data_IF_016550547904
#
_entry.id   IF_016550547904
#
_cell.length_a   1.000
_cell.length_b   1.000
_cell.length_c   1.000
_cell.angle_alpha   90.00
_cell.angle_beta   90.00
_cell.angle_gamma   90.00
#
_symmetry.space_group_name_H-M   'P 1'
#
loop_
_entity.id
_entity.type
_entity.pdbx_description
1 polymer ?
#
# COMPACT_ATOMS: atom_id res chain seq x y z
N UNK A 1 -22.37 8.46 -21.67
CA UNK A 1 -21.31 8.01 -21.19
C UNK A 1 -21.37 7.78 -20.04
N UNK A 2 -21.67 6.21 -19.36
CA UNK A 2 -21.30 5.89 -17.69
C UNK A 2 -20.20 6.97 -17.23
N UNK A 3 -20.04 6.89 -16.31
CA UNK A 3 -18.71 7.39 -15.27
C UNK A 3 -18.06 6.13 -14.56
N UNK A 4 -17.24 5.27 -15.21
CA UNK A 4 -16.51 4.15 -14.85
C UNK A 4 -15.43 4.35 -13.43
N UNK A 5 -15.65 3.90 -12.59
CA UNK A 5 -14.99 4.06 -11.31
C UNK A 5 -13.46 3.97 -12.04
N UNK A 6 -12.76 3.28 -12.84
CA UNK A 6 -11.75 2.50 -13.41
C UNK A 6 -11.13 4.03 -14.04
N UNK A 7 -11.57 4.58 -14.87
CA UNK A 7 -11.21 6.04 -15.47
C UNK A 7 -11.16 7.03 -14.30
N UNK A 8 -12.26 6.60 -13.55
CA UNK A 8 -12.27 7.70 -12.19
C UNK A 8 -11.24 7.65 -11.92
N UNK A 9 -10.50 6.52 -10.96
CA UNK A 9 -9.19 6.24 -10.33
C UNK A 9 -8.36 6.34 -10.58
N UNK A 10 -7.40 6.38 -12.30
CA UNK A 10 -6.83 7.22 -12.60
C UNK A 10 -7.02 8.21 -12.66
N UNK A 11 -8.04 9.09 -13.29
CA UNK A 11 -8.39 10.46 -13.09
C UNK A 11 -7.92 11.31 -12.01
N UNK A 12 -8.20 10.61 -10.70
CA UNK A 12 -8.26 11.71 -9.36
C UNK A 12 -7.19 11.35 -9.14
N UNK A 13 -5.84 10.49 -9.41
CA UNK A 13 -5.12 9.90 -8.84
C UNK A 13 -3.56 11.23 -9.72
N UNK A 14 -4.18 10.82 -11.61
CA UNK A 14 -3.58 11.84 -12.30
C UNK A 14 -3.39 13.26 -11.90
N UNK A 15 -4.83 13.63 -11.78
CA UNK A 15 -5.26 15.04 -11.18
C UNK A 15 -4.24 15.47 -10.27
N UNK A 16 -3.75 14.54 -9.06
CA UNK A 16 -3.33 14.51 -7.78
C UNK A 16 -1.41 14.65 -8.27
N UNK A 17 -1.19 14.06 -9.17
CA UNK A 17 0.07 14.01 -9.80
C UNK A 17 0.55 15.72 -10.53
N UNK A 18 -0.93 15.76 -11.15
CA UNK A 18 -0.27 17.11 -12.15
C UNK A 18 -0.39 18.08 -11.09
N UNK A 19 -1.35 18.20 -9.58
CA UNK A 19 -1.07 19.30 -8.46
C UNK A 19 -0.03 19.13 -8.06
N UNK A 20 0.61 17.96 -7.82
CA UNK A 20 2.61 18.25 -7.14
C UNK A 20 3.59 18.63 -8.21
N UNK A 21 3.08 18.44 -9.45
CA UNK A 21 4.02 18.48 -10.47
C UNK A 21 3.90 20.53 -10.80
N UNK A 22 2.68 20.90 -10.63
CA UNK A 22 1.76 22.34 -10.73
C UNK A 22 2.76 22.95 -9.22
N UNK A 23 2.68 22.59 -8.80
CA UNK A 23 3.20 23.35 -7.04
C UNK A 23 4.89 23.09 -7.26
N UNK A 24 5.54 22.48 -8.10
CA UNK A 24 7.05 22.43 -8.12
C UNK A 24 7.06 23.43 -9.17
N UNK A 25 6.36 23.82 -9.76
CA UNK A 25 6.76 24.86 -11.28
C UNK A 25 5.83 26.33 -10.48
N UNK A 26 5.63 26.31 -9.58
CA UNK A 26 5.15 27.71 -9.37
C UNK A 26 3.27 28.14 -9.83
N UNK A 27 2.62 26.94 -10.20
CA UNK A 27 1.28 27.19 -10.37
C UNK A 27 0.19 27.01 -10.03
N UNK A 28 0.23 28.20 -8.94
CA UNK A 28 -0.40 28.43 -7.82
C UNK A 28 -2.11 27.92 -8.35
N UNK A 29 -2.54 28.58 -9.32
CA UNK A 29 -4.04 28.47 -9.60
C UNK A 29 -4.44 26.96 -10.45
N UNK A 30 -3.07 26.49 -10.99
CA UNK A 30 -3.22 25.00 -11.76
C UNK A 30 -3.40 23.67 -10.58
N UNK A 31 -2.16 24.29 -9.47
CA UNK A 31 -2.19 23.34 -8.20
C UNK A 31 -3.52 23.47 -7.35
N UNK A 32 -4.36 24.65 -6.98
CA UNK A 32 -5.45 24.66 -6.49
C UNK A 32 -6.25 23.89 -7.27
N UNK A 33 -6.32 23.85 -8.55
CA UNK A 33 -7.54 23.38 -9.43
C UNK A 33 -7.51 21.97 -9.63
N UNK A 34 -6.37 21.31 -9.84
CA UNK A 34 -5.97 19.57 -9.93
C UNK A 34 -5.92 19.24 -8.84
N UNK A 35 -5.44 19.84 -7.36
CA UNK A 35 -5.63 19.55 -5.89
C UNK A 35 -7.05 19.47 -5.58
N UNK A 36 -7.92 20.41 -5.82
CA UNK A 36 -9.43 20.11 -5.47
C UNK A 36 -9.90 18.78 -5.94
N UNK A 37 -9.67 18.84 -7.66
CA UNK A 37 -10.05 17.77 -8.21
C UNK A 37 -10.06 16.20 -7.69
N UNK A 38 -8.72 16.04 -7.36
CA UNK A 38 -8.43 14.99 -6.94
C UNK A 38 -8.78 14.44 -5.34
N UNK A 39 -8.74 15.44 -4.74
CA UNK A 39 -9.16 15.65 -3.28
C UNK A 39 -11.02 14.78 -2.95
N UNK A 40 -11.66 15.79 -4.09
CA UNK A 40 -13.34 15.34 -4.04
C UNK A 40 -13.99 14.91 -5.29
N UNK A 41 -13.08 14.21 -5.73
CA UNK A 41 -13.58 13.03 -7.03
C UNK A 41 -13.72 11.88 -6.65
N UNK A 42 -12.84 11.28 -5.93
CA UNK A 42 -13.07 9.94 -4.88
C UNK A 42 -14.38 9.80 -4.70
N UNK A 43 -14.43 10.89 -3.86
CA UNK A 43 -16.00 10.85 -2.77
C UNK A 43 -17.23 11.18 -3.39
N UNK A 44 -17.37 11.17 -5.01
CA UNK A 44 -18.53 11.69 -5.59
C UNK A 44 -18.85 10.42 -5.72
N UNK A 45 -18.30 8.84 -6.06
CA UNK A 45 -18.19 7.83 -6.30
C UNK A 45 -18.55 6.85 -4.71
N UNK A 46 -17.86 7.22 -3.84
CA UNK A 46 -17.94 6.78 -2.22
C UNK A 46 -19.51 6.58 -2.42
N UNK A 47 -20.24 5.58 -2.16
CA UNK A 47 -21.64 5.41 -1.59
C UNK A 47 -21.98 4.66 -0.52
N UNK A 48 -21.96 5.92 0.62
CA UNK A 48 -21.88 6.03 1.83
C UNK A 48 -23.34 4.72 2.20
N UNK A 49 -24.18 4.09 1.38
CA UNK A 49 -24.97 3.02 1.48
C UNK A 49 -24.63 2.12 1.74
N UNK A 50 -23.77 1.46 0.56
CA UNK A 50 -22.35 0.19 0.65
C UNK A 50 -20.97 0.18 1.79
N UNK A 51 -20.77 1.63 1.57
CA UNK A 51 -19.24 1.84 2.31
C UNK A 51 -18.08 1.43 1.10
N UNK A 52 -18.41 1.54 -0.29
CA UNK A 52 -18.05 1.10 -1.25
C UNK A 52 -17.89 2.14 -2.74
N UNK A 53 -16.74 1.85 -3.17
CA UNK A 53 -16.97 2.45 -4.32
C UNK A 53 -17.56 1.65 -5.22
N UNK A 54 -18.62 2.74 -6.05
CA UNK A 54 -19.87 2.40 -6.86
C UNK A 54 -20.20 3.53 -8.04
N UNK A 55 -20.03 3.01 -9.71
CA UNK A 55 -20.26 3.42 -10.74
C UNK A 55 -21.18 4.74 -10.56
N UNK A 56 -21.40 5.35 -11.41
CA UNK A 56 -22.70 6.39 -11.63
C UNK A 56 -22.88 6.56 -12.69
N UNK A 57 -24.27 6.36 -13.12
CA UNK A 57 -24.73 6.43 -14.52
C UNK A 57 -25.10 8.04 -14.79
N UNK A 58 -25.37 8.32 -15.97
CA UNK A 58 -25.30 9.73 -16.20
C UNK A 58 -26.94 10.41 -15.88
N UNK A 59 -27.82 9.78 -15.46
CA UNK A 59 -28.60 10.59 -14.01
C UNK A 59 -28.24 10.75 -13.12
N UNK A 60 -26.87 10.65 -12.64
CA UNK A 60 -26.60 10.25 -11.36
C UNK A 60 -26.88 8.99 -10.54
N UNK A 61 -27.48 8.20 -10.91
CA UNK A 61 -28.10 7.12 -9.86
C UNK A 61 -27.06 6.17 -10.00
N UNK A 62 -26.64 5.24 -9.24
CA UNK A 62 -25.94 4.23 -8.83
C UNK A 62 -26.39 3.40 -10.08
N UNK A 63 -24.64 2.48 -10.60
CA UNK A 63 -24.87 2.07 -11.49
C UNK A 63 -25.16 0.68 -11.59
N UNK A 64 -24.88 0.10 -9.76
CA UNK A 64 -24.22 -1.10 -9.44
C UNK A 64 -23.54 -1.79 -9.15
N UNK A 65 -23.51 -2.80 -8.14
CA UNK A 65 -21.88 -3.05 -7.42
C UNK A 65 -20.71 -3.80 -8.53
N UNK A 66 -21.49 -4.27 -9.33
CA UNK A 66 -20.96 -5.39 -10.74
C UNK A 66 -20.46 -4.33 -11.75
N UNK A 67 -20.36 -2.89 -11.59
CA UNK A 67 -20.65 -2.15 -13.09
C UNK A 67 -19.18 -0.77 -13.01
N UNK A 68 -18.27 -1.05 -13.69
CA UNK A 68 -17.59 -0.19 -13.98
C UNK A 68 -16.47 -0.32 -13.28
N UNK A 69 -15.57 -1.57 -13.36
CA UNK A 69 -14.27 -2.19 -13.05
C UNK A 69 -13.87 -2.50 -14.33
N UNK A 70 -12.42 -2.55 -14.26
CA UNK A 70 -11.47 -3.57 -15.45
C UNK A 70 -10.70 -4.17 -14.34
N UNK A 71 -11.04 -5.54 -14.90
CA UNK A 71 -9.70 -6.24 -14.00
C UNK A 71 -9.56 -6.68 -12.86
N UNK A 72 -11.00 -6.29 -12.03
CA UNK A 72 -11.17 -6.20 -10.80
C UNK A 72 -12.95 -6.06 -10.34
N UNK A 73 -13.14 -5.49 -9.22
CA UNK A 73 -14.14 -5.39 -8.48
C UNK A 73 -13.72 -4.36 -7.42
N UNK A 74 -15.49 -4.04 -7.21
CA UNK A 74 -15.58 -3.06 -6.14
C UNK A 74 -14.64 -3.18 -4.35
N UNK A 75 -14.08 -4.71 -3.98
CA UNK A 75 -13.31 -4.78 -3.32
C UNK A 75 -11.60 -4.35 -3.85
N UNK A 76 -11.36 -4.27 -4.59
CA UNK A 76 -9.79 -3.54 -5.17
C UNK A 76 -9.84 -2.23 -5.28
N UNK A 77 -10.87 -1.63 -6.08
CA UNK A 77 -10.95 -0.69 -6.58
C UNK A 77 -11.65 0.95 -5.01
N UNK A 78 -12.07 0.00 -4.33
CA UNK A 78 -12.33 0.88 -3.28
C UNK A 78 -11.18 1.37 -2.42
N UNK A 79 -9.76 0.78 -2.68
CA UNK A 79 -8.81 1.09 -1.92
C UNK A 79 -8.16 1.90 -2.64
N UNK A 80 -8.43 2.56 -4.04
CA UNK A 80 -7.56 3.04 -5.22
C UNK A 80 -8.02 4.59 -4.77
N UNK A 81 -7.64 5.14 -3.74
CA UNK A 81 -7.01 6.22 -3.00
C UNK A 81 -5.92 6.65 -2.38
N UNK A 82 -4.93 5.99 -3.33
CA UNK A 82 -3.33 6.08 -3.00
C UNK A 82 -3.19 7.61 -2.48
N UNK A 83 -3.75 8.81 -3.01
CA UNK A 83 -3.15 9.79 -2.72
C UNK A 83 -4.10 10.59 -1.74
N UNK A 84 -4.70 10.11 -0.92
CA UNK A 84 -5.48 10.24 0.63
C UNK A 84 -6.26 8.99 0.96
N UNK A 85 -5.30 8.42 1.59
CA UNK A 85 -5.61 7.26 2.08
C UNK A 85 -6.51 7.55 4.02
N UNK A 86 -6.16 8.55 4.34
CA UNK A 86 -6.57 9.00 5.34
C UNK A 86 -7.96 10.01 5.40
N UNK A 87 -8.32 9.97 4.28
CA UNK A 87 -9.80 10.72 3.76
C UNK A 87 -10.65 9.76 3.69
N UNK A 88 -10.11 7.90 3.04
CA UNK A 88 -10.91 7.04 3.45
C UNK A 88 -10.80 6.27 4.17
N UNK A 89 -9.83 6.58 5.19
CA UNK A 89 -9.83 5.94 6.58
C UNK A 89 -10.81 6.89 7.19
N UNK A 90 -11.17 8.28 7.24
CA UNK A 90 -12.41 8.67 8.56
C UNK A 90 -13.52 8.00 7.75
N UNK A 91 -13.49 8.76 6.67
CA UNK A 91 -14.76 8.49 5.92
C UNK A 91 -15.48 6.80 6.29
N UNK A 92 -14.18 5.95 6.46
CA UNK A 92 -14.62 4.42 7.39
C UNK A 92 -14.83 4.21 8.75
N UNK A 93 -14.59 5.67 9.16
CA UNK A 93 -15.09 5.66 10.70
C UNK A 93 -13.67 5.30 11.36
N UNK A 94 -12.24 5.53 10.61
CA UNK A 94 -11.32 5.55 11.99
C UNK A 94 -10.67 4.24 11.30
N UNK A 95 -9.24 4.38 11.97
CA UNK A 95 -8.32 3.84 11.80
C UNK A 95 -9.12 1.97 12.45
N UNK A 96 -9.70 1.30 12.91
CA UNK A 96 -9.75 0.59 13.66
C UNK A 96 -10.87 -0.06 12.55
N UNK A 97 -11.55 0.73 12.13
CA UNK A 97 -13.25 0.17 11.01
C UNK A 97 -12.14 -0.01 9.72
N UNK A 98 -11.11 0.75 8.99
CA UNK A 98 -10.28 0.26 8.00
C UNK A 98 -9.61 -0.84 8.22
N UNK A 99 -9.00 -1.01 9.14
CA UNK A 99 -8.34 -2.64 9.30
C UNK A 99 -8.92 -3.40 9.34
N UNK A 100 -10.44 -3.38 9.88
CA UNK A 100 -11.50 -4.64 9.91
C UNK A 100 -11.73 -5.08 8.76
N UNK A 101 -11.81 -3.81 7.43
CA UNK A 101 -12.27 -3.87 6.44
C UNK A 101 -11.25 -4.65 5.26
N UNK A 102 -10.24 -4.17 5.24
CA UNK A 102 -9.12 -4.69 4.92
C UNK A 102 -8.95 -6.15 5.70
N UNK A 103 -9.17 -6.87 6.90
CA UNK A 103 -9.23 -8.13 6.96
C UNK A 103 -10.35 -8.96 6.24
N UNK A 104 -11.79 -8.03 6.19
CA UNK A 104 -12.58 -8.55 5.07
C UNK A 104 -12.30 -9.02 3.43
N UNK A 105 -11.63 -7.89 3.15
CA UNK A 105 -10.89 -8.32 1.91
C UNK A 105 -9.98 -9.40 1.72
N UNK A 106 -8.83 -9.53 2.87
CA UNK A 106 -7.93 -10.66 2.77
C UNK A 106 -8.74 -12.00 3.02
N UNK A 107 -9.61 -11.76 4.57
CA UNK A 107 -10.71 -12.72 4.52
C UNK A 107 -11.40 -13.90 3.90
N UNK A 108 -12.00 -12.66 3.01
CA UNK A 108 -12.99 -12.96 2.13
C UNK A 108 -12.51 -13.31 0.75
N UNK A 109 -10.95 -13.49 0.37
CA UNK A 109 -10.51 -14.43 -0.76
C UNK A 109 -10.92 -13.32 -1.67
N UNK A 110 -10.83 -11.52 -1.62
CA UNK A 110 -10.91 -10.56 -2.46
C UNK A 110 -9.65 -10.19 -2.82
N UNK A 111 -8.67 -10.42 -2.18
CA UNK A 111 -7.20 -9.67 -2.87
C UNK A 111 -6.83 -10.60 -4.38
N UNK A 112 -6.89 -9.74 -5.30
CA UNK A 112 -6.10 -10.61 -6.34
C UNK A 112 -4.30 -10.21 -6.56
N UNK A 113 -3.73 -10.48 -6.02
CA UNK A 113 -2.25 -10.51 -6.63
C UNK A 113 -1.88 -10.38 -7.99
N UNK A 114 -2.82 -11.36 -8.92
CA UNK A 114 -2.29 -11.14 -10.18
C UNK A 114 -2.90 -10.05 -11.10
N UNK A 115 -3.11 -8.99 -10.79
CA UNK A 115 -3.56 -7.88 -11.12
C UNK A 115 -3.43 -6.67 -9.87
N UNK A 116 -3.22 -5.46 -10.79
CA UNK A 116 -2.00 -4.81 -10.32
C UNK A 116 -3.32 -3.39 -9.58
N UNK A 117 -4.64 -3.47 -9.67
CA UNK A 117 -5.05 -2.90 -8.37
C UNK A 117 -5.20 -3.09 -7.02
N UNK A 118 -4.81 -4.38 -7.03
CA UNK A 118 -4.78 -5.47 -5.60
C UNK A 118 -3.00 -4.48 -4.98
N UNK A 119 -2.16 -4.52 -5.55
CA UNK A 119 -0.79 -4.22 -5.46
C UNK A 119 -0.63 -3.47 -4.22
N UNK A 120 -1.38 -2.44 -4.07
CA UNK A 120 -0.87 -1.10 -2.71
C UNK A 120 -1.26 -2.08 -1.89
N UNK A 121 -3.04 -2.85 -1.78
CA UNK A 121 -3.35 -3.14 -0.63
C UNK A 121 -3.01 -3.53 0.53
N UNK A 122 -2.29 -4.58 0.40
CA UNK A 122 -1.39 -4.82 1.84
C UNK A 122 -0.39 -3.53 2.61
N UNK A 123 -0.22 -2.50 1.93
CA UNK A 123 0.52 -1.26 2.19
C UNK A 123 -0.82 -0.45 3.07
N UNK A 124 -1.72 -0.32 3.21
CA UNK A 124 -2.96 0.27 3.52
C UNK A 124 -2.86 0.18 4.94
N UNK A 125 -2.48 -1.01 5.78
CA UNK A 125 -2.61 -0.69 7.27
C UNK A 125 -1.57 0.06 7.98
N UNK A 126 -0.55 -0.33 7.06
CA UNK A 126 0.63 0.94 7.88
C UNK A 126 -0.13 2.34 8.10
N UNK A 127 -1.44 2.65 7.03
CA UNK A 127 -1.65 4.33 6.74
C UNK A 127 -2.60 3.92 8.28
N UNK A 128 -3.04 2.78 8.61
CA UNK A 128 -4.48 2.91 9.81
C UNK A 128 -3.54 2.79 10.82
N UNK A 129 -1.98 2.62 11.39
CA UNK A 129 -1.22 2.64 12.30
C UNK A 129 -1.52 1.13 12.72
N UNK A 130 -1.64 -0.05 12.02
CA UNK A 130 -1.09 -1.46 11.90
C UNK A 130 -0.29 -2.32 11.14
N UNK A 131 1.09 -1.55 11.27
CA UNK A 131 1.90 -2.52 10.01
C UNK A 131 2.45 -3.70 10.45
N UNK A 132 1.90 -4.31 11.53
CA UNK A 132 2.12 -5.51 12.13
C UNK A 132 1.42 -6.70 10.85
N UNK A 133 -0.02 -6.18 9.90
CA UNK A 133 -0.85 -6.67 9.01
C UNK A 133 -0.25 -6.17 7.63
N UNK A 134 0.52 -4.95 7.73
CA UNK A 134 1.53 -5.06 6.59
C UNK A 134 2.22 -6.02 6.25
N UNK A 135 2.96 -6.16 7.12
CA UNK A 135 4.08 -7.07 7.52
C UNK A 135 3.75 -8.62 7.25
N UNK A 136 2.86 -9.27 7.77
CA UNK A 136 2.53 -10.29 7.45
C UNK A 136 1.66 -10.30 6.11
N UNK A 137 0.67 -9.81 5.72
CA UNK A 137 0.19 -9.93 4.14
C UNK A 137 1.10 -9.66 2.94
N UNK A 138 2.14 -8.65 3.03
CA UNK A 138 3.36 -8.25 2.52
C UNK A 138 4.30 -10.13 2.41
N UNK A 139 4.44 -10.91 3.39
CA UNK A 139 5.43 -11.89 3.23
C UNK A 139 4.14 -12.92 2.77
N UNK A 140 3.13 -13.10 3.05
CA UNK A 140 2.20 -14.23 2.81
C UNK A 140 2.43 -14.01 1.07
N UNK A 141 2.19 -13.00 0.90
CA UNK A 141 1.67 -12.77 -0.77
C UNK A 141 3.04 -12.87 -1.61
N UNK A 142 4.26 -12.68 -1.36
CA UNK A 142 5.60 -12.77 -1.81
C UNK A 142 5.80 -14.17 -1.78
N UNK A 143 5.58 -15.44 -0.60
CA UNK A 143 5.71 -16.63 -0.78
C UNK A 143 5.04 -17.24 -1.06
N UNK A 144 3.80 -16.58 -1.64
CA UNK A 144 2.41 -17.59 -2.44
C UNK A 144 2.86 -17.23 -3.68
N UNK A 145 3.23 -16.14 -4.12
CA UNK A 145 3.00 -15.17 -6.21
C UNK A 145 4.40 -15.75 -6.63
N UNK A 146 5.53 -16.09 -5.65
CA UNK A 146 7.05 -15.35 -6.49
C UNK A 146 7.15 -17.01 -5.89
N UNK A 147 8.55 -17.43 -7.27
CA UNK A 147 9.44 -18.23 -6.64
C UNK A 147 10.49 -18.55 -7.78
N UNK A 148 11.44 -19.28 -7.86
CA UNK A 148 12.46 -18.95 -9.29
C UNK A 148 12.53 -20.30 -10.38
N UNK A 149 11.32 -21.14 -10.05
CA UNK A 149 10.56 -21.95 -10.90
C UNK A 149 10.28 -21.02 -12.40
N UNK A 150 10.15 -21.72 -13.27
CA UNK A 150 9.67 -21.49 -14.63
C UNK A 150 8.20 -21.34 -14.57
N UNK A 151 7.16 -21.41 -13.53
CA UNK A 151 5.69 -21.21 -12.96
C UNK A 151 6.20 -20.14 -12.32
N UNK A 152 6.99 -19.78 -11.78
CA UNK A 152 7.32 -18.87 -10.66
C UNK A 152 6.59 -17.40 -10.58
N UNK A 153 5.41 -16.88 -11.37
CA UNK A 153 4.70 -15.66 -11.04
C UNK A 153 3.63 -16.53 -11.14
N UNK A 154 2.72 -15.89 -10.43
CA UNK A 154 0.99 -16.16 -10.25
C UNK A 154 0.21 -15.87 -11.31
N UNK A 155 0.63 -14.43 -12.05
CA UNK A 155 -0.34 -13.69 -13.39
C UNK A 155 0.68 -13.58 -14.12
N UNK A 156 0.20 -12.79 -15.14
CA UNK A 156 1.29 -12.15 -16.20
C UNK A 156 2.51 -11.24 -15.21
N UNK A 157 3.56 -11.04 -16.29
CA UNK A 157 5.00 -10.10 -15.47
C UNK A 157 4.22 -8.93 -15.13
N UNK A 158 3.25 -8.24 -16.80
CA UNK A 158 3.21 -7.39 -16.64
C UNK A 158 4.52 -6.01 -16.92
N UNK A 159 5.06 -6.44 -18.02
CA UNK A 159 6.20 -5.54 -18.45
C UNK A 159 7.14 -4.95 -17.13
N UNK A 160 7.46 -5.76 -16.30
CA UNK A 160 8.54 -5.33 -14.89
C UNK A 160 7.19 -5.23 -13.85
N UNK A 161 6.02 -5.06 -13.51
CA UNK A 161 5.33 -4.58 -12.58
C UNK A 161 5.43 -5.60 -11.48
N UNK A 162 4.97 -7.10 -11.99
CA UNK A 162 5.20 -7.84 -10.59
C UNK A 162 6.40 -8.28 -10.51
N UNK A 163 7.27 -8.31 -11.16
CA UNK A 163 9.05 -8.16 -10.05
C UNK A 163 9.54 -7.16 -9.63
N UNK A 164 8.99 -5.87 -9.87
CA UNK A 164 9.27 -4.47 -9.41
C UNK A 164 8.40 -4.76 -8.31
N UNK A 165 7.28 -4.97 -7.86
CA UNK A 165 6.26 -5.06 -6.72
C UNK A 165 7.15 -6.43 -5.60
N UNK A 166 7.86 -7.21 -6.14
CA UNK A 166 8.63 -8.25 -5.19
C UNK A 166 9.59 -7.42 -4.64
N UNK A 167 10.40 -6.97 -6.07
CA UNK A 167 12.29 -6.30 -5.38
C UNK A 167 11.51 -5.12 -4.01
N UNK A 168 10.65 -4.44 -4.77
CA UNK A 168 10.70 -3.68 -3.39
C UNK A 168 9.84 -3.75 -2.30
N UNK A 169 9.11 -5.06 -2.23
CA UNK A 169 8.55 -5.40 -1.18
C UNK A 169 9.77 -6.65 -0.69
N UNK A 170 10.63 -6.96 -1.36
CA UNK A 170 11.63 -7.60 -0.34
C UNK A 170 13.23 -6.93 0.11
N UNK A 171 12.53 -5.30 -0.64
CA UNK A 171 13.98 -4.26 -0.13
C UNK A 171 13.37 -3.88 1.47
N UNK A 172 11.68 -4.00 1.38
CA UNK A 172 10.65 -3.54 2.77
C UNK A 172 10.59 -2.39 2.62
N UNK A 173 10.27 -2.13 1.92
CA UNK A 173 9.14 -0.66 1.60
C UNK A 173 8.82 -0.58 0.16
N UNK A 174 7.34 0.31 -0.43
CA UNK A 174 6.96 0.09 -1.36
C UNK A 174 6.42 1.92 -1.43
N UNK A 175 6.08 2.40 -2.54
CA UNK A 175 5.89 3.19 -3.24
C UNK A 175 4.49 3.25 -3.33
N UNK A 176 3.20 3.29 -2.33
CA UNK A 176 2.06 3.40 -2.39
C UNK A 176 1.40 4.85 -3.29
N UNK A 177 2.11 5.73 -3.43
CA UNK A 177 1.69 6.68 -3.37
C UNK A 177 3.11 7.16 -4.62
N UNK A 178 2.75 7.19 -6.19
CA UNK A 178 4.44 7.49 -6.95
C UNK A 178 4.71 8.30 -6.77
N UNK A 179 4.00 9.66 -6.32
CA UNK A 179 4.69 10.81 -7.32
C UNK A 179 4.40 11.93 -5.13
N UNK A 180 3.77 10.83 -4.41
CA UNK A 180 4.71 11.66 -2.86
C UNK A 180 5.99 12.26 -2.25
N UNK A 181 7.09 10.95 -3.18
CA UNK A 181 8.13 10.82 -2.58
C UNK A 181 8.62 10.06 -1.52
N UNK A 182 7.52 9.21 -1.24
CA UNK A 182 7.01 8.55 0.11
C UNK A 182 7.50 7.08 -0.02
N UNK A 183 7.95 6.26 0.25
CA UNK A 183 7.56 4.86 0.55
C UNK A 183 7.14 4.14 1.60
N UNK A 184 6.18 3.75 1.40
CA UNK A 184 5.48 2.84 2.71
C UNK A 184 6.42 1.69 3.41
N UNK A 185 6.91 1.39 4.50
CA UNK A 185 7.15 0.44 5.05
C UNK A 185 6.42 -0.78 5.27
N UNK A 186 7.42 -2.00 4.61
CA UNK A 186 6.71 -3.80 4.97
C UNK A 186 7.34 -4.39 5.89
N UNK A 187 8.22 -5.10 5.21
CA UNK A 187 9.43 -6.13 6.13
C UNK A 187 10.07 -6.71 4.58
N UNK A 188 11.25 -6.10 5.08
CA UNK A 188 12.46 -6.65 4.06
C UNK A 188 12.42 -8.15 4.27
N UNK A 189 13.16 -8.93 2.86
CA UNK A 189 13.10 -10.43 3.11
C UNK A 189 14.63 -10.65 3.22
N UNK A 190 15.79 -9.82 3.32
CA UNK A 190 16.92 -10.38 3.60
C UNK A 190 17.63 -10.07 4.61
N UNK A 191 18.66 -10.51 5.01
CA UNK A 191 19.21 -9.87 6.15
C UNK A 191 20.30 -8.02 5.82
N UNK A 192 20.66 -8.16 4.20
CA UNK A 192 21.66 -7.32 4.39
C UNK A 192 20.76 -7.25 2.47
N UNK A 193 20.85 -6.06 2.10
CA UNK A 193 21.24 -5.33 0.53
C UNK A 193 21.83 -4.22 0.06
N UNK A 194 22.69 -4.24 -0.69
CA UNK A 194 23.12 -3.43 -1.13
C UNK A 194 22.86 -2.81 -2.43
N UNK A 195 22.43 -1.36 -2.62
CA UNK A 195 21.80 -0.79 -3.81
C UNK A 195 23.00 0.16 -4.74
N UNK A 196 23.28 -0.12 -5.88
CA UNK A 196 24.36 0.89 -6.37
C UNK A 196 23.60 2.13 -6.96
N UNK A 197 23.80 3.52 -6.76
CA UNK A 197 22.86 4.27 -7.34
C UNK A 197 23.77 4.97 -8.31
N UNK A 198 22.52 5.27 -9.79
CA UNK A 198 22.91 6.08 -10.08
C UNK A 198 23.37 7.61 -10.08
N UNK A 199 24.54 8.03 -10.34
CA UNK A 199 25.52 8.92 -10.12
C UNK A 199 26.54 8.46 -9.29
N UNK A 200 26.77 7.57 -8.30
CA UNK A 200 27.60 7.30 -7.39
C UNK A 200 26.76 7.22 -5.99
N UNK A 201 27.65 6.41 -4.90
CA UNK A 201 26.82 6.17 -3.81
C UNK A 201 26.14 4.67 -4.18
N UNK A 202 26.30 4.58 -2.84
CA UNK A 202 24.94 3.30 -2.78
C UNK A 202 24.15 3.10 -1.58
N UNK A 203 23.01 2.42 -1.75
CA UNK A 203 21.78 2.75 -0.20
C UNK A 203 22.29 1.30 0.36
N UNK A 204 22.40 1.01 1.61
CA UNK A 204 23.02 -0.08 2.08
C UNK A 204 21.49 -0.04 2.99
N UNK A 205 20.67 -1.43 3.11
CA UNK A 205 19.42 -1.98 3.51
C UNK A 205 20.14 -2.96 4.47
N UNK A 206 19.97 -2.60 5.82
CA UNK A 206 20.23 -3.76 6.75
C UNK A 206 19.18 -4.19 7.83
N UNK A 207 19.17 -5.63 7.26
CA UNK A 207 17.77 -6.28 8.68
C UNK A 207 18.20 -7.76 8.81
N UNK A 208 19.08 -7.55 10.00
CA UNK A 208 19.60 -9.57 10.57
C UNK A 208 18.15 -9.89 11.03
N UNK A 209 18.26 -11.38 10.77
CA UNK A 209 17.43 -11.77 11.00
C UNK A 209 16.05 -11.89 10.22
N UNK A 210 16.02 -10.90 9.22
CA UNK A 210 14.50 -10.86 8.34
C UNK A 210 14.26 -12.32 6.99
N UNK A 211 14.98 -13.24 6.89
CA UNK A 211 14.81 -14.45 6.93
C UNK A 211 13.35 -14.84 7.31
N UNK A 212 13.50 -14.55 8.80
CA UNK A 212 12.98 -16.02 9.72
C UNK A 212 12.41 -14.86 10.88
N UNK A 213 12.43 -13.49 10.82
CA UNK A 213 11.22 -12.46 11.90
C UNK A 213 10.71 -11.75 10.83
N UNK A 214 9.68 -11.76 10.85
CA UNK A 214 8.78 -10.99 9.62
C UNK A 214 8.15 -9.45 10.73
N UNK A 215 8.52 -9.39 11.67
CA UNK A 215 8.01 -8.27 11.80
C UNK A 215 9.14 -7.02 12.20
N UNK A 216 9.15 -5.99 11.95
CA UNK A 216 9.63 -4.83 11.99
C UNK A 216 9.72 -4.32 13.81
N UNK A 217 10.24 -3.95 14.48
CA UNK A 217 10.86 -3.63 15.87
C UNK A 217 10.87 -2.03 15.79
N UNK A 218 11.80 -1.73 14.88
CA UNK A 218 11.96 -0.25 14.83
C UNK A 218 12.91 -0.42 13.40
N UNK A 219 12.89 1.19 12.73
CA UNK A 219 13.56 1.41 11.64
C UNK A 219 14.57 2.56 11.80
N UNK A 220 15.83 2.75 11.57
CA UNK A 220 16.22 4.07 11.14
C UNK A 220 16.84 4.49 10.36
N UNK A 221 16.95 5.66 9.50
CA UNK A 221 17.14 5.98 8.11
C UNK A 221 18.49 7.14 8.36
N UNK A 222 19.44 6.92 7.67
CA UNK A 222 21.15 7.52 7.84
C UNK A 222 20.91 7.68 9.70
N UNK A 223 20.57 6.93 10.91
CA UNK A 223 20.82 6.58 11.97
C UNK A 223 19.38 7.55 12.65
N UNK A 224 18.55 7.86 11.92
CA UNK A 224 17.47 8.85 12.49
C UNK A 224 16.06 7.65 12.39
N UNK A 225 15.61 7.64 13.66
CA UNK A 225 14.68 6.82 13.67
C UNK A 225 13.35 7.25 13.22
N UNK A 226 12.86 6.00 12.63
CA UNK A 226 11.48 6.53 11.61
C UNK A 226 10.46 6.10 12.99
N UNK A 227 9.20 7.54 12.66
CA UNK A 227 8.52 7.64 13.77
C UNK A 227 7.12 7.15 13.31
N UNK A 228 7.19 7.25 12.00
CA UNK A 228 6.15 6.71 11.02
C UNK A 228 6.44 5.61 10.35
N UNK A 229 5.63 4.81 9.57
CA UNK A 229 6.06 3.69 8.51
C UNK A 229 6.42 4.10 7.16
N UNK A 230 6.99 5.69 6.65
CA UNK A 230 7.22 5.74 5.59
C UNK A 230 8.95 6.43 5.74
N UNK A 231 9.33 6.22 4.56
CA UNK A 231 10.95 6.71 4.37
C UNK A 231 10.45 7.77 2.87
N UNK A 232 11.15 8.59 3.32
CA UNK A 232 11.40 9.99 2.38
C UNK A 232 12.55 9.24 1.34
N UNK A 233 11.97 9.54 -0.38
CA UNK A 233 12.93 9.76 -1.39
C UNK A 233 14.22 10.58 -0.66
N UNK A 234 14.14 11.61 -0.46
CA UNK A 234 15.16 12.78 -0.48
C UNK A 234 16.04 12.24 0.82
N UNK A 235 15.29 11.70 1.30
CA UNK A 235 16.46 10.92 2.29
C UNK A 235 17.44 9.60 1.78
N UNK A 236 17.22 9.25 1.02
CA UNK A 236 17.73 7.89 0.40
C UNK A 236 18.25 8.24 -1.08
N UNK A 237 18.18 9.12 -1.70
CA UNK A 237 18.33 9.26 -3.32
C UNK A 237 19.51 9.72 -3.27
N UNK A 238 20.40 9.83 -2.57
CA UNK A 238 22.19 9.95 -2.25
C UNK A 238 22.55 8.98 -2.02
N UNK A 239 21.66 8.58 -1.83
CA UNK A 239 22.52 6.66 -0.37
C UNK A 239 22.35 6.89 0.44
N UNK A 240 23.09 6.16 1.65
CA UNK A 240 22.91 5.87 3.17
C UNK A 240 22.44 4.76 3.56
N UNK A 241 22.15 4.98 4.59
CA UNK A 241 21.63 3.97 5.25
C UNK A 241 19.99 3.28 6.04
N UNK A 242 19.43 2.13 5.28
CA UNK A 242 18.26 1.53 6.24
C UNK A 242 18.61 0.63 6.93
N UNK A 243 18.41 0.46 8.25
CA UNK A 243 18.57 -0.28 9.69
C UNK A 243 17.74 -0.57 9.79
N UNK A 244 16.92 -2.13 9.90
CA UNK A 244 16.09 -2.52 10.34
C UNK A 244 16.19 -3.55 11.52
N UNK A 245 15.40 -3.46 12.84
CA UNK A 245 15.73 -4.44 13.72
C UNK A 245 14.32 -4.97 13.84
N UNK A 246 14.52 -6.33 13.69
CA UNK A 246 13.82 -7.50 13.44
C UNK A 246 13.05 -8.10 14.63
N UNK A 247 12.19 -8.45 14.84
CA UNK A 247 11.24 -9.31 15.48
C UNK A 247 10.77 -10.71 15.23
N UNK A 248 10.45 -11.72 16.13
CA UNK A 248 10.05 -12.94 15.93
C UNK A 248 8.51 -12.47 15.94
N UNK A 249 7.71 -11.31 16.95
CA UNK A 249 6.72 -11.16 17.51
C UNK A 249 5.84 -9.86 16.78
N UNK A 250 5.04 -10.00 16.70
CA UNK A 250 4.28 -8.48 16.65
C UNK A 250 4.47 -7.00 17.33
N UNK A 251 5.17 -6.19 16.70
CA UNK A 251 5.65 -5.04 17.83
C UNK A 251 4.67 -3.31 17.54
N UNK A 252 4.39 -2.89 18.76
CA UNK A 252 3.84 -1.51 18.96
C UNK A 252 4.21 -0.94 17.83
N UNK A 253 5.43 -0.88 17.32
CA UNK A 253 5.82 0.09 16.36
C UNK A 253 4.81 0.24 15.18
N UNK A 254 4.48 1.56 14.87
CA UNK A 254 3.41 1.83 13.54
C UNK A 254 1.83 0.78 13.99
N UNK A 255 1.71 0.11 15.10
CA UNK A 255 1.27 -0.89 14.83
C UNK A 255 0.05 -0.47 16.46
N UNK A 256 -0.34 0.80 16.73
CA UNK A 256 -1.09 1.08 17.74
C UNK A 256 -3.03 0.76 17.42
N UNK A 257 -3.07 0.55 16.57
CA UNK A 257 -4.34 0.08 16.14
C UNK A 257 -4.96 -1.32 16.69
N UNK A 258 -3.52 -1.98 16.77
CA UNK A 258 -3.91 -3.49 16.98
C UNK A 258 -3.85 -3.26 18.52
N UNK A 259 -3.42 -2.80 19.47
CA UNK A 259 -3.23 -2.98 21.06
C UNK A 259 -5.16 -3.17 21.33
N UNK A 260 -5.72 -2.17 20.45
CA UNK A 260 -7.24 -1.83 20.63
C UNK A 260 -8.12 -2.85 20.50
N UNK A 261 -7.51 -3.28 19.20
CA UNK A 261 -8.35 -4.62 18.49
C UNK A 261 -7.90 -6.02 19.30
N UNK A 262 -6.81 -6.45 19.87
CA UNK A 262 -6.87 -7.59 20.86
C UNK A 262 -7.96 -7.32 21.76
N UNK A 263 -8.36 -6.44 22.18
CA UNK A 263 -9.86 -6.42 23.24
C UNK A 263 -10.67 -6.64 22.78
N UNK A 264 -11.14 -6.75 21.23
CA UNK A 264 -12.19 -7.03 20.74
C UNK A 264 -12.13 -8.27 19.96
N UNK A 265 -12.32 -9.64 20.57
CA UNK A 265 -11.95 -10.60 19.86
C UNK A 265 -10.70 -11.58 19.30
N UNK A 266 -9.25 -11.79 20.00
CA UNK A 266 -8.66 -12.31 19.50
C UNK A 266 -8.99 -13.45 18.62
N UNK A 267 -9.07 -13.45 17.42
CA UNK A 267 -9.13 -13.94 16.04
C UNK A 267 -7.74 -14.75 16.25
N UNK A 268 -7.47 -16.30 16.73
CA UNK A 268 -6.31 -16.77 16.45
C UNK A 268 -5.73 -17.23 15.37
N UNK A 269 -4.37 -16.43 14.80
CA UNK A 269 -3.90 -16.49 13.65
C UNK A 269 -2.99 -17.62 13.84
N UNK A 270 -3.35 -19.04 12.73
CA UNK A 270 -2.37 -20.27 13.09
C UNK A 270 -1.95 -20.03 11.31
N UNK A 271 -0.55 -19.68 11.53
CA UNK A 271 0.47 -19.65 10.55
C UNK A 271 0.55 -21.32 10.60
N UNK A 272 0.31 -21.97 9.58
CA UNK A 272 0.56 -23.02 8.76
C UNK A 272 2.02 -23.24 8.02
N UNK A 273 2.92 -23.12 9.25
CA UNK A 273 4.59 -23.29 8.38
C UNK A 273 4.17 -24.70 7.73
N UNK A 274 3.90 -24.55 6.51
CA UNK A 274 4.78 -25.49 5.14
C UNK A 274 6.00 -25.63 5.83
N UNK A 275 6.51 -26.85 5.71
CA UNK A 275 7.69 -27.50 6.17
C UNK A 275 8.12 -28.27 4.58
N UNK A 276 9.43 -28.50 4.31
CA UNK A 276 10.25 -28.95 3.41
C UNK A 276 9.93 -28.88 2.18
#
# INVERSE_FOLDING_TARGET
>A
MPLYPLWMTGIYHDDYAISVLASLLNKSDDEVYFRTRALSTPFTIFNNGTMFMEARNADGSWAGQDAGWTEGDMWAYTFDVVHDVEALIDRRGGNLKFVQFLDEHFHGGHNDQTNEPSHHIPYLYAFANASARTQERVREIASSNYNSSINGLSGNEDCGQMSAWYIFSALGFYPVNPVSGEYTIGTPLFDKVTIDLPGGGSLEISAPGAPNKPYVKSVTVNGKAAQLPFIDHVDIAKGGTIAFEMSETPEVWTSGTMVGYSNQKAVKYSFTTMSS
#
